data_IF_532145246916
#
_entry.id   IF_532145246916
#
_cell.length_a   1.000
_cell.length_b   1.000
_cell.length_c   1.000
_cell.angle_alpha   90.00
_cell.angle_beta   90.00
_cell.angle_gamma   90.00
#
_symmetry.space_group_name_H-M   'P 1'
#
loop_
_entity.id
_entity.type
_entity.pdbx_description
1 polymer ?
#
# COMPACT_ATOMS: atom_id res chain seq x y z
N UNK A 1 11.55 -11.70 -24.02
CA UNK A 1 11.67 -12.62 -23.10
C UNK A 1 10.54 -13.62 -23.09
N UNK A 2 10.57 -14.79 -22.13
CA UNK A 2 9.44 -15.78 -22.06
C UNK A 2 8.84 -15.16 -21.08
N UNK A 3 7.59 -15.76 -20.82
CA UNK A 3 7.10 -15.64 -20.12
C UNK A 3 7.66 -16.32 -18.46
N UNK A 4 8.33 -17.42 -18.59
CA UNK A 4 9.26 -18.24 -17.91
C UNK A 4 10.52 -17.28 -17.25
N UNK A 5 11.27 -16.48 -18.20
CA UNK A 5 11.98 -15.62 -17.40
C UNK A 5 11.44 -14.59 -16.85
N UNK A 6 10.63 -13.88 -16.78
CA UNK A 6 9.68 -13.00 -15.79
C UNK A 6 9.67 -13.54 -15.01
N UNK A 7 9.04 -14.85 -14.78
CA UNK A 7 8.90 -15.67 -13.52
C UNK A 7 10.19 -15.44 -12.97
N UNK A 8 11.31 -16.23 -13.14
CA UNK A 8 12.20 -16.22 -12.86
C UNK A 8 12.98 -14.90 -12.41
N UNK A 9 12.75 -14.05 -13.08
CA UNK A 9 12.91 -12.13 -12.82
C UNK A 9 12.46 -11.96 -11.28
N UNK A 10 11.28 -11.96 -11.51
CA UNK A 10 10.67 -12.28 -10.19
C UNK A 10 10.93 -12.93 -8.89
N UNK A 11 11.27 -14.42 -8.97
CA UNK A 11 11.83 -14.66 -8.38
C UNK A 11 13.35 -14.67 -7.48
N UNK A 12 14.00 -14.06 -8.65
CA UNK A 12 15.13 -13.12 -8.62
C UNK A 12 15.20 -11.93 -7.85
N UNK A 13 14.31 -11.16 -8.06
CA UNK A 13 14.33 -9.89 -7.34
C UNK A 13 13.59 -9.67 -5.92
N UNK A 14 12.81 -10.76 -5.66
CA UNK A 14 12.74 -11.30 -4.34
C UNK A 14 13.63 -11.86 -3.38
N UNK A 15 14.12 -12.66 -3.97
CA UNK A 15 15.28 -13.30 -3.00
C UNK A 15 16.21 -12.22 -3.34
N UNK A 16 16.64 -11.11 -4.33
CA UNK A 16 17.82 -9.90 -3.72
C UNK A 16 17.11 -9.25 -2.30
N UNK A 17 15.46 -8.51 -2.93
CA UNK A 17 15.32 -7.47 -1.69
C UNK A 17 15.41 -8.54 -0.36
N UNK A 18 14.68 -9.78 0.00
CA UNK A 18 14.78 -10.18 1.18
C UNK A 18 16.02 -9.98 1.78
N UNK A 19 17.47 -10.12 0.78
CA UNK A 19 18.62 -9.93 1.63
C UNK A 19 18.95 -9.35 1.48
N UNK A 20 18.13 -7.75 0.70
CA UNK A 20 19.00 -6.46 1.53
C UNK A 20 17.79 -5.85 2.58
N UNK A 21 16.75 -6.35 2.97
CA UNK A 21 15.79 -6.49 3.93
C UNK A 21 16.52 -6.00 5.49
N UNK A 22 17.54 -6.64 5.83
CA UNK A 22 19.10 -6.99 6.64
C UNK A 22 19.64 -5.36 6.79
N UNK A 23 19.42 -4.51 5.54
CA UNK A 23 20.11 -3.19 5.65
C UNK A 23 19.05 -2.18 6.49
N UNK A 24 19.49 -1.76 7.45
CA UNK A 24 18.60 -1.08 8.58
C UNK A 24 18.30 0.55 7.09
N UNK A 25 19.62 1.05 6.81
CA UNK A 25 19.45 2.14 5.47
C UNK A 25 18.00 2.30 4.92
N UNK A 26 17.82 1.28 4.58
CA UNK A 26 16.77 0.54 3.45
C UNK A 26 15.60 1.07 4.17
N UNK A 27 14.89 0.78 5.30
CA UNK A 27 13.86 0.88 6.23
C UNK A 27 13.69 2.18 6.62
N UNK A 28 14.69 3.70 6.84
CA UNK A 28 14.52 4.77 7.04
C UNK A 28 13.40 5.33 6.35
N UNK A 29 13.12 5.79 4.77
CA UNK A 29 12.49 6.32 4.51
C UNK A 29 10.79 5.42 5.05
N UNK A 30 11.12 4.64 5.19
CA UNK A 30 9.32 3.75 5.82
C UNK A 30 9.25 4.27 7.41
N UNK A 31 10.27 4.68 8.21
CA UNK A 31 9.51 5.15 9.48
C UNK A 31 8.36 6.26 9.84
N UNK A 32 8.94 7.01 8.64
CA UNK A 32 7.53 8.40 8.86
C UNK A 32 6.09 7.86 8.84
N UNK A 33 6.35 6.89 7.43
CA UNK A 33 5.01 6.35 7.05
C UNK A 33 4.12 5.42 8.49
N UNK A 34 5.35 4.51 9.16
CA UNK A 34 5.23 3.46 10.09
C UNK A 34 4.35 4.09 11.22
N UNK A 35 4.87 5.24 11.52
CA UNK A 35 4.78 6.34 12.71
C UNK A 35 3.13 7.30 12.74
N UNK A 36 2.84 7.24 11.37
CA UNK A 36 2.35 8.11 11.36
C UNK A 36 0.80 6.76 11.36
N UNK A 37 0.67 5.84 10.67
CA UNK A 37 0.00 5.03 10.64
C UNK A 37 -0.75 4.28 12.28
N UNK A 38 0.48 4.12 13.28
CA UNK A 38 0.30 3.67 14.91
C UNK A 38 -0.14 5.16 14.95
N UNK A 39 0.31 6.48 14.53
CA UNK A 39 -0.30 7.64 15.64
C UNK A 39 -1.78 7.54 15.56
N UNK A 40 -2.10 7.56 13.68
CA UNK A 40 -3.34 7.51 13.71
C UNK A 40 -4.29 6.22 14.07
N UNK A 41 -4.02 4.81 14.27
CA UNK A 41 -4.40 3.91 15.21
C UNK A 41 -4.72 4.11 16.82
N UNK A 42 -3.70 5.17 17.08
CA UNK A 42 -3.45 5.14 18.96
C UNK A 42 -4.72 6.13 18.55
N UNK A 43 -5.06 7.04 17.95
CA UNK A 43 -5.93 8.43 17.57
C UNK A 43 -7.16 7.63 17.67
N UNK A 44 -7.60 6.62 16.73
CA UNK A 44 -8.68 6.06 16.65
C UNK A 44 -8.75 4.60 17.93
N UNK A 45 -8.18 4.27 18.45
CA UNK A 45 -8.79 3.57 20.07
C UNK A 45 -8.03 4.27 21.17
N UNK A 46 -7.77 5.53 20.98
CA UNK A 46 -7.56 6.15 22.08
C UNK A 46 -8.63 7.42 22.45
N UNK A 47 -9.64 7.19 21.21
CA UNK A 47 -10.37 8.36 20.62
C UNK A 47 -10.25 9.22 22.41
N UNK A 48 -11.40 8.60 23.54
CA UNK A 48 -12.22 9.15 24.65
C UNK A 48 -10.63 9.49 25.39
N UNK A 49 -9.61 9.74 24.97
CA UNK A 49 -8.30 10.29 25.80
C UNK A 49 -8.84 11.58 25.91
N UNK A 50 -8.90 12.23 27.10
CA UNK A 50 -9.41 13.99 26.99
C UNK A 50 -8.59 14.91 25.93
N UNK A 51 -7.33 14.95 25.93
CA UNK A 51 -6.59 15.42 25.26
C UNK A 51 -6.78 15.30 23.76
N UNK A 52 -7.81 14.24 23.19
CA UNK A 52 -7.87 14.13 21.80
C UNK A 52 -9.69 14.16 21.42
N UNK A 53 -10.46 13.76 22.49
CA UNK A 53 -11.91 13.78 22.61
C UNK A 53 -12.20 15.07 21.67
N UNK A 54 -12.21 16.24 21.59
CA UNK A 54 -12.53 17.05 21.58
C UNK A 54 -12.16 17.37 20.23
N UNK A 55 -11.66 16.64 19.40
CA UNK A 55 -11.59 16.50 17.81
C UNK A 55 -12.16 15.02 17.58
N UNK A 56 -11.74 14.04 17.80
CA UNK A 56 -11.84 12.60 17.53
C UNK A 56 -13.23 12.50 17.36
N UNK A 57 -13.96 12.49 18.93
CA UNK A 57 -15.29 12.33 19.21
C UNK A 57 -16.43 12.84 18.26
N UNK A 58 -16.27 14.14 17.71
CA UNK A 58 -17.30 14.71 16.92
C UNK A 58 -16.80 14.01 15.43
N UNK A 59 -15.62 14.12 15.27
CA UNK A 59 -15.19 13.25 14.09
C UNK A 59 -16.08 11.91 13.35
N UNK A 60 -15.58 11.06 14.43
CA UNK A 60 -15.94 9.81 14.98
C UNK A 60 -17.53 9.75 14.73
N UNK A 61 -18.05 10.41 15.58
CA UNK A 61 -20.16 10.81 15.38
C UNK A 61 -20.14 11.70 13.81
N UNK A 62 -19.38 11.93 13.10
CA UNK A 62 -20.14 12.30 11.73
C UNK A 62 -19.49 10.95 10.79
N UNK A 63 -18.39 10.14 10.81
CA UNK A 63 -18.65 9.48 9.97
C UNK A 63 -18.95 7.91 10.30
N UNK A 64 -19.35 7.77 11.65
CA UNK A 64 -20.14 6.73 11.69
C UNK A 64 -21.20 6.77 12.61
N UNK A 65 -21.74 7.10 12.83
CA UNK A 65 -23.17 7.74 13.93
C UNK A 65 -22.60 7.91 15.46
N UNK A 66 -23.32 8.21 16.05
CA UNK A 66 -23.35 8.10 18.01
C UNK A 66 -23.02 6.75 18.72
N UNK A 67 -23.18 5.57 18.01
CA UNK A 67 -23.19 4.29 18.65
C UNK A 67 -21.88 4.08 18.17
N UNK A 68 -20.81 4.53 17.85
CA UNK A 68 -19.33 4.27 17.63
C UNK A 68 -19.03 4.38 19.02
N UNK A 69 -19.29 5.64 19.34
CA UNK A 69 -18.19 6.57 20.74
C UNK A 69 -18.64 5.21 22.11
N UNK A 70 -19.43 4.15 22.10
CA UNK A 70 -19.86 3.51 23.02
C UNK A 70 -18.86 2.52 23.02
N UNK A 71 -18.14 1.90 24.19
CA UNK A 71 -17.51 0.79 24.30
C UNK A 71 -18.26 -0.45 24.54
N UNK A 72 -18.11 -1.76 23.38
CA UNK A 72 -16.88 -1.73 22.40
C UNK A 72 -17.18 -1.48 21.22
N UNK A 73 -18.12 -0.87 21.01
CA UNK A 73 -18.28 -0.47 19.08
C UNK A 73 -17.24 -0.18 18.24
N UNK A 74 -16.26 0.84 19.12
CA UNK A 74 -15.34 1.25 18.29
C UNK A 74 -14.32 0.36 17.66
N UNK A 75 -14.20 -0.75 18.39
CA UNK A 75 -13.15 -1.53 18.20
C UNK A 75 -13.50 -2.54 17.27
N UNK A 76 -15.16 -2.69 16.83
CA UNK A 76 -15.79 -3.51 16.00
C UNK A 76 -15.35 -2.90 15.05
N UNK A 77 -15.39 -1.78 14.51
CA UNK A 77 -15.64 -1.02 13.41
C UNK A 77 -14.25 -0.09 12.98
N UNK A 78 -13.24 -0.58 14.23
CA UNK A 78 -12.21 -0.27 14.26
C UNK A 78 -11.11 -0.22 12.82
N UNK A 79 -10.88 -1.66 12.06
CA UNK A 79 -10.16 -2.01 10.74
C UNK A 79 -10.70 -0.98 9.76
N UNK A 80 -12.42 -0.85 9.68
CA UNK A 80 -12.63 0.45 8.72
C UNK A 80 -12.78 1.33 8.78
N UNK A 81 -12.21 2.32 9.91
CA UNK A 81 -12.19 3.54 10.26
C UNK A 81 -10.39 3.77 9.75
N UNK A 82 -9.82 2.80 10.41
CA UNK A 82 -7.89 2.32 10.11
C UNK A 82 -8.47 2.99 8.63
N UNK A 83 -8.56 1.39 7.86
CA UNK A 83 -8.37 1.60 6.31
C UNK A 83 -8.63 2.74 5.42
N UNK A 84 -10.00 3.14 5.94
CA UNK A 84 -10.67 4.90 5.19
C UNK A 84 -9.07 5.87 5.34
N UNK A 85 -8.62 6.20 6.51
CA UNK A 85 -7.51 6.98 6.87
C UNK A 85 -6.38 6.64 6.65
N UNK A 86 -5.90 5.17 6.76
CA UNK A 86 -4.55 4.52 6.11
C UNK A 86 -4.73 5.18 4.54
N UNK A 87 -5.79 4.45 4.15
CA UNK A 87 -5.59 4.82 2.34
C UNK A 87 -5.23 6.65 2.30
N UNK A 88 -5.61 7.34 2.98
CA UNK A 88 -5.66 8.84 2.73
C UNK A 88 -3.81 8.94 2.83
N UNK A 89 -3.28 8.41 4.04
CA UNK A 89 -1.95 8.78 4.31
C UNK A 89 -1.08 8.02 3.41
N UNK A 90 -1.55 6.40 2.78
CA UNK A 90 -0.41 5.97 2.24
C UNK A 90 -0.87 6.58 0.31
N UNK A 91 -1.98 7.02 -0.07
CA UNK A 91 -1.93 7.44 -1.07
C UNK A 91 -1.05 9.30 -0.93
N UNK A 92 -1.04 9.58 0.26
CA UNK A 92 -0.22 11.02 -0.08
C UNK A 92 1.66 10.63 0.17
N UNK A 93 1.52 10.40 1.85
CA UNK A 93 3.08 10.34 2.53
C UNK A 93 3.58 8.40 2.12
N UNK A 94 2.24 7.44 1.30
CA UNK A 94 3.05 6.46 0.85
C UNK A 94 3.68 6.37 -0.38
N UNK A 95 2.75 7.58 -1.14
CA UNK A 95 4.11 7.79 -2.28
C UNK A 95 5.08 8.54 -2.43
N UNK A 96 5.37 8.81 -1.42
CA UNK A 96 6.69 9.80 -1.30
C UNK A 96 7.32 8.79 -0.57
N UNK A 97 7.38 7.54 0.76
CA UNK A 97 7.81 6.96 0.88
C UNK A 97 8.43 5.68 -0.27
N UNK A 98 7.64 5.74 -1.22
CA UNK A 98 7.91 4.73 -2.22
C UNK A 98 8.89 5.37 -3.08
N UNK A 99 9.03 6.22 -3.65
CA UNK A 99 9.60 7.49 -4.38
C UNK A 99 11.17 7.28 -3.74
N UNK A 100 10.80 7.57 -2.62
CA UNK A 100 12.14 7.68 -1.53
C UNK A 100 12.60 6.23 -1.78
N UNK A 101 12.47 5.37 -1.28
CA UNK A 101 12.68 3.81 -1.11
C UNK A 101 13.32 3.68 -2.71
N UNK A 102 12.51 4.01 -3.60
CA UNK A 102 12.68 3.56 -4.73
C UNK A 102 13.99 4.10 -5.77
N UNK A 103 14.50 5.60 -5.16
CA UNK A 103 15.52 6.03 -4.63
C UNK A 103 17.01 5.29 -4.49
N UNK A 104 16.55 5.08 -2.51
CA UNK A 104 17.55 4.36 -1.78
C UNK A 104 18.29 2.73 -2.25
N UNK A 105 17.20 1.91 -3.20
CA UNK A 105 17.18 0.92 -3.81
C UNK A 105 18.15 0.75 -5.00
N UNK A 106 17.70 2.02 -5.70
CA UNK A 106 18.72 2.03 -6.94
C UNK A 106 19.51 2.39 -6.61
N UNK A 107 20.47 3.37 -5.60
CA UNK A 107 21.69 3.48 -4.88
C UNK A 107 22.72 2.43 -4.46
N UNK A 108 22.05 1.73 -3.93
CA UNK A 108 22.05 0.30 -3.55
C UNK A 108 22.45 -0.61 -4.72
N UNK A 109 21.50 -0.75 -5.38
CA UNK A 109 21.89 -2.05 -6.71
C UNK A 109 23.00 -1.20 -8.04
N UNK A 110 23.49 0.51 -7.80
CA UNK A 110 23.94 0.81 -8.41
C UNK A 110 25.69 0.48 -7.81
N UNK A 111 25.81 -0.15 -6.32
CA UNK A 111 26.88 -0.05 -5.85
C UNK A 111 27.19 0.71 -4.93
N UNK A 112 26.43 2.27 -4.98
CA UNK A 112 26.95 3.78 -4.21
C UNK A 112 26.31 2.70 -2.80
N UNK A 113 26.50 3.82 -1.77
CA UNK A 113 26.16 3.55 -0.61
C UNK A 113 24.75 4.51 -0.45
N UNK A 114 23.63 3.93 0.06
CA UNK A 114 22.52 4.58 0.11
C UNK A 114 22.14 5.49 1.07
N UNK A 115 22.08 6.91 0.81
CA UNK A 115 21.74 8.17 1.55
C UNK A 115 20.03 8.43 1.41
N UNK A 116 19.49 7.69 2.40
CA UNK A 116 18.15 8.24 2.61
C UNK A 116 17.84 9.56 2.97
N UNK A 117 18.60 10.40 3.61
CA UNK A 117 18.14 11.13 4.23
C UNK A 117 18.21 12.38 2.33
N UNK A 118 18.85 12.28 1.51
CA UNK A 118 19.17 12.78 0.40
C UNK A 118 17.62 12.23 -0.60
N UNK A 119 17.31 11.02 -0.54
CA UNK A 119 16.32 10.25 -0.87
C UNK A 119 14.98 10.88 -0.60
N UNK A 120 14.68 10.87 0.65
CA UNK A 120 14.06 11.98 1.12
C UNK A 120 13.74 12.41 0.80
N UNK A 121 14.76 13.91 0.66
CA UNK A 121 14.44 15.31 0.14
C UNK A 121 14.19 15.57 -1.43
N UNK A 122 14.55 14.70 -1.83
CA UNK A 122 14.27 14.67 -3.46
C UNK A 122 12.85 13.72 -3.62
N UNK A 123 12.63 13.33 -3.08
CA UNK A 123 10.90 12.26 -2.98
C UNK A 123 9.80 13.65 -2.51
N UNK A 124 10.23 14.64 -1.51
CA UNK A 124 9.79 15.53 -0.67
C UNK A 124 9.22 16.57 -1.87
N UNK A 125 10.51 17.26 -2.52
CA UNK A 125 10.30 18.26 -3.72
C UNK A 125 9.54 17.04 -4.83
N UNK A 126 9.55 15.88 -5.38
CA UNK A 126 8.58 15.52 -6.32
C UNK A 126 7.06 15.06 -5.59
N UNK A 127 7.20 15.57 -4.71
CA UNK A 127 5.79 14.49 -4.02
C UNK A 127 4.38 14.93 -4.72
N UNK A 128 4.48 15.96 -5.34
CA UNK A 128 3.03 16.51 -5.70
C UNK A 128 2.92 15.26 -7.65
N UNK A 129 4.65 15.70 -8.34
CA UNK A 129 4.37 14.66 -9.00
C UNK A 129 4.14 12.89 -8.83
N UNK A 130 4.77 12.47 -7.73
CA UNK A 130 4.45 11.24 -7.12
C UNK A 130 3.33 11.16 -6.64
N UNK A 131 2.26 11.88 -5.94
CA UNK A 131 0.68 12.04 -5.90
C UNK A 131 -0.01 11.99 -7.19
N UNK A 132 0.56 12.99 -7.70
CA UNK A 132 -0.67 12.91 -9.14
C UNK A 132 -0.39 11.88 -9.57
N UNK A 133 0.93 11.12 -9.90
CA UNK A 133 1.22 9.83 -10.72
C UNK A 133 0.40 8.58 -10.65
N UNK A 134 0.41 8.36 -8.99
CA UNK A 134 -0.20 7.33 -8.31
C UNK A 134 -1.87 7.76 -8.10
N UNK A 135 -2.43 8.99 -8.03
CA UNK A 135 -3.69 9.20 -8.01
C UNK A 135 -4.64 8.36 -8.70
N UNK A 136 -4.75 7.89 -9.83
CA UNK A 136 -5.65 7.08 -10.43
C UNK A 136 -5.79 5.32 -9.95
N UNK A 137 -4.38 4.95 -9.73
CA UNK A 137 -4.60 3.77 -8.84
C UNK A 137 -5.10 3.92 -7.70
N UNK A 138 -5.08 4.95 -6.93
CA UNK A 138 -5.78 5.10 -5.59
C UNK A 138 -6.97 5.47 -5.78
N UNK A 139 -7.39 6.22 -6.84
CA UNK A 139 -8.77 6.57 -6.80
C UNK A 139 -9.36 5.03 -7.21
N UNK A 140 -9.25 4.47 -8.21
CA UNK A 140 -9.70 3.11 -8.60
C UNK A 140 -9.56 2.59 -7.48
N UNK A 141 -8.93 2.38 -6.79
CA UNK A 141 -8.71 1.16 -5.06
C UNK A 141 -9.97 1.83 -4.57
N UNK A 142 -10.20 3.11 -4.39
CA UNK A 142 -11.29 3.56 -3.73
C UNK A 142 -12.34 3.29 -4.15
N UNK A 143 -12.98 3.53 -5.35
CA UNK A 143 -14.15 2.90 -5.84
C UNK A 143 -14.37 1.34 -6.04
N UNK A 144 -13.54 0.61 -5.98
CA UNK A 144 -13.31 -0.77 -6.08
C UNK A 144 -13.80 -1.37 -4.81
N UNK A 145 -13.23 -0.82 -3.44
CA UNK A 145 -13.64 -1.32 -2.39
C UNK A 145 -14.18 -0.57 -1.55
N UNK A 146 -14.76 0.76 -1.37
CA UNK A 146 -15.55 1.01 -0.34
C UNK A 146 -16.87 1.53 -1.62
N UNK A 147 -16.84 1.62 -2.76
CA UNK A 147 -17.92 2.35 -4.21
C UNK A 147 -19.07 0.99 -3.96
N UNK A 148 -18.01 0.46 -4.68
CA UNK A 148 -18.39 -1.03 -4.87
C UNK A 148 -19.73 -1.88 -4.08
N UNK A 149 -19.29 -1.58 -2.62
CA UNK A 149 -19.59 -2.68 -1.50
C UNK A 149 -20.94 -1.84 -1.65
N UNK A 150 -20.69 -0.17 -1.03
CA UNK A 150 -21.87 0.62 -0.67
C UNK A 150 -22.96 0.45 -1.60
N UNK A 151 -22.64 0.95 -2.83
CA UNK A 151 -23.65 0.87 -3.99
C UNK A 151 -24.40 -1.15 -4.09
N UNK A 152 -23.72 -2.09 -3.61
CA UNK A 152 -24.71 -2.81 -3.43
C UNK A 152 -25.54 -3.70 -2.20
N UNK A 153 -25.04 -2.81 -1.13
CA UNK A 153 -25.87 -2.81 -0.09
C UNK A 153 -26.80 -1.80 -0.08
N UNK A 154 -27.06 -0.65 -0.59
CA UNK A 154 -28.21 0.29 -1.07
C UNK A 154 -29.17 -0.58 -1.86
N UNK A 155 -28.67 -1.79 -2.78
CA UNK A 155 -29.71 -2.21 -3.30
C UNK A 155 -29.86 -3.68 -2.75
N UNK A 156 -29.90 -4.30 -2.07
CA UNK A 156 -30.06 -5.35 -0.89
C UNK A 156 -29.99 -6.72 -1.80
N UNK A 157 -28.59 -6.50 -1.85
CA UNK A 157 -27.96 -7.27 -2.88
C UNK A 157 -27.40 -8.51 -1.56
N UNK A 158 -27.61 -9.64 -2.07
CA UNK A 158 -27.68 -10.96 -1.25
C UNK A 158 -26.02 -10.93 -1.09
N UNK A 159 -25.74 -11.71 0.07
CA UNK A 159 -24.49 -12.03 0.92
C UNK A 159 -23.63 -12.66 -0.37
N UNK A 160 -23.71 -13.72 -0.91
CA UNK A 160 -23.07 -14.39 -1.69
C UNK A 160 -22.82 -12.90 -2.70
N UNK A 161 -23.65 -12.31 -3.82
CA UNK A 161 -22.97 -11.61 -4.68
C UNK A 161 -22.03 -10.28 -4.24
N UNK A 162 -22.29 -9.86 -2.70
CA UNK A 162 -21.18 -9.24 -2.03
C UNK A 162 -19.74 -10.15 -2.16
N UNK A 163 -19.77 -11.13 -1.78
CA UNK A 163 -18.80 -11.45 -1.79
C UNK A 163 -17.91 -11.93 -2.80
N UNK A 164 -18.46 -12.64 -4.03
CA UNK A 164 -18.19 -12.68 -5.02
C UNK A 164 -17.93 -11.41 -5.81
N UNK A 165 -18.26 -10.61 -5.23
CA UNK A 165 -17.78 -8.87 -5.88
C UNK A 165 -16.35 -8.52 -5.08
N UNK A 166 -16.24 -9.00 -4.31
CA UNK A 166 -15.36 -8.52 -3.09
C UNK A 166 -13.74 -9.21 -3.08
N UNK A 167 -14.16 -10.56 -4.01
CA UNK A 167 -13.04 -11.28 -4.81
C UNK A 167 -12.77 -10.58 -6.05
N UNK A 168 -13.28 -10.05 -6.81
CA UNK A 168 -13.50 -9.58 -7.71
C UNK A 168 -12.03 -8.13 -7.59
N UNK A 169 -13.22 -7.39 -7.05
CA UNK A 169 -12.11 -6.24 -6.74
C UNK A 169 -10.92 -6.44 -5.75
N UNK A 170 -10.76 -7.27 -5.22
CA UNK A 170 -9.17 -7.65 -4.84
C UNK A 170 -8.38 -8.44 -5.99
N UNK A 171 -8.95 -9.04 -7.11
CA UNK A 171 -8.06 -9.32 -8.08
C UNK A 171 -7.75 -8.12 -9.15
N UNK A 172 -8.98 -7.18 -9.31
CA UNK A 172 -9.17 -5.98 -10.06
C UNK A 172 -7.78 -4.84 -9.41
N UNK A 173 -7.76 -5.11 -7.99
CA UNK A 173 -6.91 -4.32 -7.28
C UNK A 173 -5.69 -4.68 -7.38
N UNK A 174 -5.10 -6.00 -7.54
CA UNK A 174 -3.58 -6.65 -7.56
C UNK A 174 -3.11 -6.35 -8.82
N UNK A 175 -4.27 -6.17 -9.99
CA UNK A 175 -3.67 -6.04 -11.58
C UNK A 175 -3.96 -4.59 -11.87
N UNK A 176 -4.39 -3.45 -10.96
CA UNK A 176 -3.84 -2.32 -11.27
C UNK A 176 -2.66 -2.09 -10.45
N UNK A 177 -2.28 -2.34 -9.05
CA UNK A 177 -1.23 -2.44 -8.45
C UNK A 177 0.12 -2.86 -9.39
N UNK A 178 -0.06 -4.06 -10.43
CA UNK A 178 0.80 -4.37 -10.66
C UNK A 178 0.71 -3.56 -12.13
N UNK A 179 0.05 -2.84 -12.68
CA UNK A 179 0.21 -1.87 -13.86
C UNK A 179 0.97 -0.58 -13.13
N UNK A 180 0.80 0.04 -11.71
CA UNK A 180 1.73 0.95 -11.64
C UNK A 180 2.48 0.53 -10.71
N UNK A 181 3.03 -0.51 -10.19
CA UNK A 181 4.05 -0.56 -9.61
C UNK A 181 5.51 -0.03 -10.48
N UNK A 182 5.42 0.38 -11.92
CA UNK A 182 7.13 0.73 -12.02
C UNK A 182 6.80 2.48 -12.32
N UNK A 183 5.34 3.08 -11.97
CA UNK A 183 5.38 4.66 -12.18
C UNK A 183 6.22 5.18 -11.24
N UNK A 184 6.81 4.70 -9.75
CA UNK A 184 7.45 6.00 -9.19
C UNK A 184 8.80 5.51 -9.58
N UNK A 185 9.32 4.57 -10.22
CA UNK A 185 10.51 4.14 -10.88
C UNK A 185 10.97 5.16 -12.14
N UNK A 186 9.80 5.50 -12.82
CA UNK A 186 9.99 6.50 -13.71
C UNK A 186 10.12 7.89 -13.26
N UNK A 187 9.01 8.26 -12.29
CA UNK A 187 9.32 9.51 -11.69
C UNK A 187 10.34 9.73 -11.21
N UNK A 188 10.92 8.83 -10.26
CA UNK A 188 12.18 8.96 -9.28
C UNK A 188 12.99 9.01 -10.66
N UNK A 189 13.40 8.09 -11.51
CA UNK A 189 14.82 7.63 -12.43
C UNK A 189 14.27 9.17 -13.84
N UNK A 190 13.72 8.74 -14.08
CA UNK A 190 13.63 9.43 -15.57
C UNK A 190 13.43 11.31 -15.67
N UNK A 191 12.89 11.50 -14.18
CA UNK A 191 12.58 13.00 -14.30
C UNK A 191 11.70 13.62 -15.26
N UNK A 192 10.95 12.57 -15.83
CA UNK A 192 9.81 12.51 -16.42
C UNK A 192 8.28 13.27 -15.52
N UNK A 193 7.10 14.01 -15.69
CA UNK A 193 6.16 14.59 -15.52
C UNK A 193 5.30 12.89 -15.13
N UNK A 194 4.04 13.89 -14.28
CA UNK A 194 3.53 12.29 -14.06
C UNK A 194 2.70 12.07 -15.17
N UNK A 195 2.28 13.18 -16.17
CA UNK A 195 1.60 12.50 -17.99
C UNK A 195 2.73 11.54 -18.56
N UNK A 196 3.93 12.16 -18.64
CA UNK A 196 4.81 11.33 -19.34
C UNK A 196 5.30 9.88 -18.52
N UNK A 197 5.83 9.81 -16.95
CA UNK A 197 4.91 7.99 -16.69
C UNK A 197 4.01 7.41 -17.27
N UNK A 198 2.63 7.71 -17.19
CA UNK A 198 1.62 7.39 -17.58
C UNK A 198 1.55 6.85 -18.96
N UNK A 199 1.42 7.62 -20.00
CA UNK A 199 2.07 7.37 -21.20
C UNK A 199 2.79 6.36 -21.25
N UNK A 200 4.41 5.74 -20.79
CA UNK A 200 4.80 4.72 -20.85
C UNK A 200 4.42 3.42 -20.07
N UNK A 201 3.56 3.55 -19.59
CA UNK A 201 2.93 2.40 -18.66
C UNK A 201 2.39 1.33 -19.82
N UNK A 202 1.94 1.56 -20.50
CA UNK A 202 1.64 0.32 -21.50
C UNK A 202 3.05 -0.34 -22.00
N UNK A 203 4.07 0.51 -22.49
CA UNK A 203 5.09 -0.19 -23.24
C UNK A 203 5.84 -1.06 -22.03
N UNK A 204 6.03 0.09 -20.80
CA UNK A 204 6.79 -1.00 -19.43
C UNK A 204 5.89 -2.24 -19.40
N UNK A 205 4.89 -2.37 -19.22
CA UNK A 205 4.03 -3.13 -18.98
C UNK A 205 4.27 -4.66 -19.91
N UNK A 206 4.29 -3.95 -21.49
CA UNK A 206 4.34 -4.89 -22.27
C UNK A 206 5.88 -5.84 -21.97
N UNK A 207 6.68 -5.07 -21.37
CA UNK A 207 8.38 -5.71 -21.43
C UNK A 207 8.64 -6.06 -19.89
N UNK A 208 7.48 -5.97 -18.55
CA UNK A 208 7.97 -6.11 -17.27
C UNK A 208 6.83 -6.92 -16.54
N UNK A 209 5.32 -6.88 -17.47
CA UNK A 209 4.26 -7.41 -17.30
C UNK A 209 3.90 -8.18 -16.72
N UNK A 210 4.39 -9.47 -16.99
CA UNK A 210 4.38 -11.00 -16.41
C UNK A 210 4.96 -11.20 -14.61
N UNK A 211 6.31 -10.53 -14.71
CA UNK A 211 7.14 -10.05 -13.34
C UNK A 211 6.60 -9.04 -12.59
N UNK A 212 5.80 -7.89 -12.94
CA UNK A 212 5.17 -7.42 -11.52
C UNK A 212 3.71 -7.82 -11.34
N UNK A 213 2.73 -8.41 -12.37
CA UNK A 213 1.93 -9.57 -11.97
C UNK A 213 2.41 -10.18 -11.08
N UNK A 214 3.60 -11.47 -11.13
CA UNK A 214 3.70 -12.16 -10.24
C UNK A 214 3.80 -11.49 -8.73
N UNK A 215 5.22 -10.48 -8.83
CA UNK A 215 5.35 -9.98 -7.90
C UNK A 215 4.01 -9.55 -6.53
N UNK A 216 3.10 -8.56 -7.65
CA UNK A 216 1.84 -8.07 -6.93
C UNK A 216 1.16 -9.48 -6.43
N UNK A 217 1.06 -10.03 -7.18
CA UNK A 217 -0.02 -11.64 -6.73
C UNK A 217 0.80 -12.35 -5.73
N UNK A 218 2.16 -12.37 -5.84
CA UNK A 218 2.63 -13.38 -4.42
C UNK A 218 2.41 -12.58 -3.09
N UNK A 219 2.46 -10.37 -3.37
CA UNK A 219 2.22 -10.02 -2.04
C UNK A 219 0.79 -10.18 -1.48
N UNK A 220 0.15 -9.93 -2.36
CA UNK A 220 -1.24 -10.07 -1.90
C UNK A 220 -1.86 -11.25 -1.55
N UNK A 221 -1.46 -12.22 -2.04
CA UNK A 221 -1.44 -13.69 -1.44
C UNK A 221 -0.99 -14.04 0.01
N UNK A 222 0.64 -13.28 0.41
CA UNK A 222 0.85 -13.42 1.32
C UNK A 222 0.16 -12.32 2.79
N UNK A 223 -0.62 -11.59 2.15
CA UNK A 223 -1.50 -10.71 2.92
C UNK A 223 -2.93 -10.98 3.23
N UNK A 224 -3.10 -12.58 2.82
CA UNK A 224 -4.32 -13.23 3.01
C UNK A 224 -4.80 -13.91 4.10
N UNK A 225 -3.85 -14.25 4.97
CA UNK A 225 -4.35 -14.88 6.28
C UNK A 225 -4.74 -13.59 7.14
N UNK A 226 -4.16 -12.21 7.13
CA UNK A 226 -4.23 -11.49 8.05
C UNK A 226 -5.84 -10.66 7.68
N UNK A 227 -5.80 -10.69 6.46
CA UNK A 227 -7.53 -10.18 5.48
C UNK A 227 -8.51 -11.01 6.79
N UNK A 228 -8.23 -12.33 6.40
CA UNK A 228 -9.02 -13.59 6.90
C UNK A 228 -9.23 -13.88 8.55
N UNK A 229 -8.12 -13.28 9.40
CA UNK A 229 -8.27 -12.74 10.85
C UNK A 229 -9.26 -11.55 10.88
N UNK A 230 -8.68 -10.88 9.78
CA UNK A 230 -9.79 -8.86 10.31
C UNK A 230 -11.45 -9.83 10.06
N UNK A 231 -11.89 -10.80 9.34
CA UNK A 231 -13.23 -11.28 9.63
C UNK A 231 -14.23 -11.90 11.11
N UNK A 232 -12.81 -12.17 11.66
CA UNK A 232 -13.14 -12.52 13.30
C UNK A 232 -13.08 -11.27 14.42
N UNK A 233 -13.39 -10.19 13.71
CA UNK A 233 -13.33 -9.00 15.01
C UNK A 233 -14.16 -9.40 15.79
N UNK A 234 -15.72 -9.18 15.29
CA UNK A 234 -16.73 -9.13 16.13
C UNK A 234 -16.66 -10.28 16.95
N UNK A 235 -15.93 -11.41 16.81
CA UNK A 235 -15.70 -12.85 17.75
C UNK A 235 -14.73 -12.68 18.80
N UNK A 236 -13.62 -11.57 18.19
CA UNK A 236 -12.84 -11.13 19.44
C UNK A 236 -13.60 -10.13 20.09
N UNK A 237 -14.37 -9.07 20.11
CA UNK A 237 -14.73 -8.40 20.52
C UNK A 237 -15.70 -8.91 21.30
N UNK A 238 -16.81 -10.37 20.81
CA UNK A 238 -17.94 -10.57 21.61
C UNK A 238 -17.01 -11.71 23.16
N UNK A 239 -16.11 -12.53 22.55
CA UNK A 239 -15.36 -12.89 23.55
C UNK A 239 -14.46 -12.12 24.59
N UNK A 240 -14.88 -10.90 24.36
CA UNK A 240 -14.80 -9.55 25.82
C UNK A 240 -12.83 -9.00 25.60
N UNK A 241 -12.25 -9.16 24.24
CA UNK A 241 -11.31 -9.05 23.94
C UNK A 241 -10.78 -8.23 23.03
N UNK A 242 -11.36 -6.61 22.99
CA UNK A 242 -11.57 -6.16 21.34
C UNK A 242 -10.19 -5.44 21.33
N UNK A 243 -9.12 -5.67 22.48
CA UNK A 243 -7.56 -5.12 22.09
C UNK A 243 -6.96 -5.64 20.93
N UNK A 244 -7.34 -6.92 21.40
CA UNK A 244 -6.49 -7.98 20.15
C UNK A 244 -7.30 -7.53 18.82
N UNK A 245 -7.98 -6.44 18.38
CA UNK A 245 -8.56 -5.50 17.07
C UNK A 245 -7.58 -4.73 16.97
N UNK A 246 -6.83 -4.50 18.11
CA UNK A 246 -6.20 -3.24 17.76
C UNK A 246 -4.64 -3.89 16.98
N UNK A 247 -4.09 -5.06 18.05
CA UNK A 247 -2.96 -5.40 17.91
C UNK A 247 -3.10 -6.28 16.23
N UNK A 248 -3.87 -6.79 15.78
CA UNK A 248 -4.15 -7.21 14.40
C UNK A 248 -4.16 -6.00 13.14
N UNK A 249 -4.50 -4.96 13.65
CA UNK A 249 -4.72 -3.59 12.52
C UNK A 249 -3.15 -3.15 12.49
N UNK A 250 -2.07 -3.26 14.16
CA UNK A 250 -1.06 -3.14 14.04
C UNK A 250 -0.38 -4.48 13.26
N UNK A 251 -0.35 -5.37 13.36
CA UNK A 251 -0.24 -6.77 12.46
C UNK A 251 -0.37 -6.31 10.37
N UNK A 252 -1.39 -5.56 10.37
CA UNK A 252 -1.59 -5.40 9.32
C UNK A 252 -0.70 -4.44 9.02
N UNK A 253 -0.27 -2.71 9.15
CA UNK A 253 0.28 -1.97 8.93
C UNK A 253 1.62 -2.65 8.77
N UNK A 254 2.36 -3.43 9.40
CA UNK A 254 3.31 -3.83 9.71
C UNK A 254 3.76 -4.71 8.29
N UNK A 255 2.75 -5.34 7.88
CA UNK A 255 2.59 -6.44 6.63
C UNK A 255 2.29 -5.36 5.70
N UNK A 256 1.57 -4.15 5.83
CA UNK A 256 1.05 -3.79 4.31
C UNK A 256 2.85 -2.80 3.76
N UNK A 257 3.44 -2.41 5.10
CA UNK A 257 4.53 -1.59 5.16
C UNK A 257 5.71 -2.74 4.41
N UNK A 258 6.05 -3.68 4.76
CA UNK A 258 6.61 -4.91 4.46
C UNK A 258 6.94 -5.65 2.72
N UNK A 259 5.13 -4.73 2.73
CA UNK A 259 4.75 -5.41 1.39
C UNK A 259 5.17 -4.16 0.06
N UNK A 260 5.09 -3.18 0.65
CA UNK A 260 5.51 -2.07 0.15
C UNK A 260 7.07 -1.78 -0.43
N UNK A 261 7.56 -2.13 1.21
CA UNK A 261 9.05 -2.31 1.10
C UNK A 261 9.28 -2.94 -0.06
N UNK A 262 9.11 -4.29 -0.16
CA UNK A 262 9.42 -5.54 -1.13
C UNK A 262 8.81 -5.23 -2.62
N UNK A 263 8.22 -4.63 -2.96
CA UNK A 263 7.52 -4.26 -4.06
C UNK A 263 8.42 -2.79 -4.76
N UNK A 264 8.79 -1.89 -3.67
CA UNK A 264 9.54 -0.88 -3.86
C UNK A 264 10.99 -1.61 -4.32
N UNK A 265 11.84 -2.29 -3.69
CA UNK A 265 13.00 -3.00 -4.28
C UNK A 265 12.74 -3.47 -5.93
N UNK A 266 11.89 -4.09 -5.61
CA UNK A 266 12.25 -5.10 -6.69
C UNK A 266 11.21 -4.79 -7.80
N UNK A 267 10.89 -3.84 -8.06
CA UNK A 267 10.47 -2.73 -8.98
C UNK A 267 11.27 -2.12 -9.36
N UNK A 268 12.82 -1.66 -8.74
CA UNK A 268 13.96 -1.03 -9.14
C UNK A 268 14.69 -2.05 -10.12
N UNK A 269 15.12 -3.25 -9.44
CA UNK A 269 15.45 -4.59 -10.05
C UNK A 269 14.87 -5.32 -11.35
N UNK A 270 13.40 -4.90 -11.75
CA UNK A 270 12.81 -5.21 -12.71
C UNK A 270 13.01 -3.91 -14.28
N UNK A 271 12.68 -2.97 -13.43
CA UNK A 271 13.07 -1.55 -14.17
C UNK A 271 14.34 -1.69 -14.57
N UNK A 272 15.69 -1.71 -14.16
CA UNK A 272 17.24 -1.95 -14.16
C UNK A 272 16.91 -2.98 -15.67
N UNK A 273 17.01 -3.89 -14.96
CA UNK A 273 17.19 -5.49 -16.16
C UNK A 273 16.01 -5.56 -17.48
N UNK A 274 15.37 -4.54 -17.41
CA UNK A 274 14.41 -4.09 -18.78
C UNK A 274 14.25 -2.92 -19.48
N UNK A 275 14.15 -2.26 -18.67
CA UNK A 275 14.23 -0.62 -19.54
C UNK A 275 15.27 -0.36 -19.60
N UNK A 276 16.27 -0.28 -18.61
CA UNK A 276 18.11 0.10 -19.49
C UNK A 276 18.81 -0.33 -20.45
N UNK A 277 18.93 -1.69 -20.36
CA UNK A 277 19.67 -2.52 -21.03
C UNK A 277 18.90 -1.86 -22.48
N UNK A 278 17.99 -1.66 -22.97
CA UNK A 278 17.70 -1.24 -24.19
C UNK A 278 17.94 0.56 -24.76
N UNK A 279 17.67 1.15 -24.15
CA UNK A 279 18.21 2.62 -24.53
C UNK A 279 19.80 2.63 -24.90
N UNK A 280 20.42 1.74 -24.71
CA UNK A 280 22.02 1.76 -25.52
C UNK A 280 22.00 0.80 -26.57
N UNK A 281 21.24 0.20 -26.97
CA UNK A 281 21.55 -0.53 -27.99
C UNK A 281 20.77 -0.10 -29.17
#
# INVERSE_FOLDING_TARGET
>A
MNPLEQIALAGHALALVARASLHPRLWIPWLPLILVELAWLALLAGFAHPAVSGVMAPLLTAISGDAVLHYPNVFRILPGLHARGAFVIVATLGSIVVGASVWVFDELWAGRTPHPGVALGEALRRAPALIVAQAPLHLLTVVLTFGLAGWMEGRGSSGITVRALGLLATLAATVLQALFLLVPVHVMRASRSPLGAWLEIPRVFMRAGVTVVVLSTLVTVAGFPLEFLARFTERLVERGRPELVAAMVVAQIGFATLAGFVLAGAAVVCYRTRVEDDTWA
#
